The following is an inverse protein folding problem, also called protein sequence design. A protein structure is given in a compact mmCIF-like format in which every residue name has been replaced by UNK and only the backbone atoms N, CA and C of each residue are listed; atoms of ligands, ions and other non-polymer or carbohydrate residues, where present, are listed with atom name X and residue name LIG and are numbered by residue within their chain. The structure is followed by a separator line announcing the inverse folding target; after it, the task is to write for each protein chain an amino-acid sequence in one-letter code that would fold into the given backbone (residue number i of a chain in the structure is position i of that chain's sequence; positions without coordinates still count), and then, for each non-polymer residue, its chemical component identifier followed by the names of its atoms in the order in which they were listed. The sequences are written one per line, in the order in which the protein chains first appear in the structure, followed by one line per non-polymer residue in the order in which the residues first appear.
data_IF_264915713673
#
_entry.id   IF_264915713673
#
_cell.length_a   1.000
_cell.length_b   1.000
_cell.length_c   1.000
_cell.angle_alpha   90.00
_cell.angle_beta   90.00
_cell.angle_gamma   90.00
#
_symmetry.space_group_name_H-M   'P 1'
#
loop_
_entity.id
_entity.type
_entity.pdbx_description
1 polymer ?
#
# COMPACT_ATOMS: atom_id res chain seq x y z
N UNK A 1 19.16 21.50 -20.79
CA UNK A 1 20.05 21.24 -21.75
C UNK A 1 21.82 20.18 -21.59
N UNK A 2 21.46 19.14 -21.01
CA UNK A 2 22.60 18.32 -20.83
C UNK A 2 22.68 17.25 -22.12
N UNK A 3 23.89 16.46 -22.17
CA UNK A 3 24.22 16.45 -23.35
C UNK A 3 24.16 14.42 -23.73
N UNK A 4 23.59 14.53 -24.88
CA UNK A 4 24.04 13.17 -25.38
C UNK A 4 25.06 12.51 -25.41
N UNK A 5 25.50 11.30 -24.60
CA UNK A 5 26.67 10.39 -24.99
C UNK A 5 26.18 8.57 -25.45
N UNK A 6 26.34 8.60 -26.46
CA UNK A 6 25.85 7.45 -27.05
C UNK A 6 27.18 6.59 -26.32
N UNK A 7 26.65 4.75 -26.23
CA UNK A 7 27.06 3.42 -27.22
C UNK A 7 26.54 2.22 -26.62
N UNK A 8 25.39 2.00 -27.49
CA UNK A 8 25.64 0.18 -27.86
C UNK A 8 26.29 -0.88 -27.23
N UNK A 9 25.79 -2.27 -26.66
CA UNK A 9 25.87 -3.34 -27.04
C UNK A 9 24.73 -4.25 -26.98
N UNK A 10 24.66 -4.99 -28.03
CA UNK A 10 23.79 -6.32 -27.74
C UNK A 10 24.17 -7.35 -27.44
N UNK A 11 22.98 -8.10 -26.67
CA UNK A 11 22.96 -9.21 -26.20
C UNK A 11 21.65 -10.31 -26.61
N UNK A 12 21.41 -11.05 -27.61
CA UNK A 12 20.65 -12.06 -28.10
C UNK A 12 21.02 -13.04 -26.68
N UNK A 13 19.29 -13.31 -26.25
CA UNK A 13 19.19 -14.57 -25.10
C UNK A 13 18.45 -15.05 -25.57
N UNK A 14 18.44 -16.16 -26.87
CA UNK A 14 17.27 -17.26 -26.77
C UNK A 14 17.07 -18.38 -25.45
N UNK A 15 15.71 -18.43 -25.21
CA UNK A 15 15.65 -19.06 -23.78
C UNK A 15 14.23 -19.90 -24.75
N UNK A 16 14.64 -21.38 -24.22
CA UNK A 16 13.60 -22.28 -25.65
C UNK A 16 13.02 -22.68 -24.31
N UNK A 17 12.15 -22.84 -24.33
CA UNK A 17 10.88 -23.54 -23.13
C UNK A 17 10.62 -24.88 -24.15
N UNK A 18 10.75 -25.77 -23.00
CA UNK A 18 10.08 -27.09 -23.16
C UNK A 18 9.26 -27.37 -22.09
N UNK A 19 8.26 -27.60 -22.26
CA UNK A 19 6.94 -27.98 -21.23
C UNK A 19 6.41 -29.23 -21.50
N UNK A 20 6.57 -29.75 -20.66
CA UNK A 20 5.58 -31.31 -20.77
C UNK A 20 4.06 -31.18 -20.44
N UNK A 21 3.06 -31.73 -21.02
CA UNK A 21 1.65 -31.57 -20.72
C UNK A 21 1.62 -32.63 -19.70
N UNK A 22 0.43 -32.04 -18.50
CA UNK A 22 0.24 -32.98 -17.62
C UNK A 22 -1.52 -32.89 -17.73
N UNK A 23 -2.01 -34.85 -17.79
CA UNK A 23 -3.46 -35.23 -18.18
C UNK A 23 -4.14 -34.84 -16.39
N UNK A 24 -4.98 -34.51 -16.66
CA UNK A 24 -5.98 -34.12 -15.82
C UNK A 24 -7.34 -35.32 -15.95
N UNK A 25 -6.85 -36.24 -14.82
CA UNK A 25 -8.08 -37.18 -14.09
C UNK A 25 -9.60 -36.57 -13.89
N UNK A 26 -10.27 -36.52 -14.29
CA UNK A 26 -12.02 -36.50 -13.93
C UNK A 26 -12.02 -37.70 -12.76
N UNK A 27 -12.75 -37.23 -11.67
CA UNK A 27 -13.26 -38.01 -10.84
C UNK A 27 -14.79 -37.44 -10.01
N UNK A 28 -15.71 -37.93 -10.53
CA UNK A 28 -17.10 -37.09 -9.53
C UNK A 28 -17.35 -38.37 -8.44
N UNK A 29 -17.51 -38.21 -7.29
CA UNK A 29 -19.16 -38.37 -7.09
C UNK A 29 -20.24 -37.35 -6.05
N UNK A 30 -20.69 -37.58 -6.31
CA UNK A 30 -22.29 -36.72 -5.11
C UNK A 30 -22.33 -38.26 -4.15
N UNK A 31 -22.74 -37.62 -3.20
CA UNK A 31 -23.97 -37.45 -2.44
C UNK A 31 -24.57 -36.60 -1.82
N UNK A 32 -25.91 -36.72 -2.07
CA UNK A 32 -27.19 -35.70 -1.24
C UNK A 32 -27.33 -36.32 0.53
N UNK A 33 -27.65 -35.70 1.31
CA UNK A 33 -28.18 -35.45 2.58
C UNK A 33 -28.91 -34.12 3.11
N UNK A 34 -30.88 -34.51 3.32
CA UNK A 34 -30.77 -33.11 3.76
C UNK A 34 -31.82 -33.44 5.21
N UNK A 35 -32.24 -32.66 5.88
CA UNK A 35 -32.09 -31.56 7.02
C UNK A 35 -31.91 -32.58 8.38
N UNK A 36 -31.66 -32.44 9.21
CA UNK A 36 -32.44 -32.33 10.96
C UNK A 36 -32.47 -31.32 11.65
N UNK A 37 -33.53 -30.89 11.67
CA UNK A 37 -33.91 -29.20 12.68
C UNK A 37 -34.31 -30.51 14.14
N UNK A 38 -33.39 -29.27 15.14
CA UNK A 38 -33.51 -30.01 16.68
C UNK A 38 -33.25 -28.28 17.31
N UNK A 39 -34.57 -27.95 17.67
CA UNK A 39 -35.49 -27.40 18.48
C UNK A 39 -34.74 -27.01 20.06
N UNK A 40 -33.55 -26.51 20.36
CA UNK A 40 -33.76 -26.67 21.74
C UNK A 40 -33.73 -25.56 22.08
N UNK A 41 -35.03 -24.98 23.16
CA UNK A 41 -35.14 -23.81 23.57
C UNK A 41 -34.40 -23.36 25.27
N UNK A 42 -33.46 -22.77 24.98
CA UNK A 42 -32.68 -22.73 26.03
C UNK A 42 -33.37 -21.28 26.98
N UNK A 43 -33.20 -21.40 28.29
CA UNK A 43 -34.29 -20.02 29.17
C UNK A 43 -33.29 -18.51 28.71
N UNK A 44 -34.01 -17.66 28.07
CA UNK A 44 -33.93 -16.44 28.11
C UNK A 44 -33.02 -16.03 29.76
N UNK A 45 -32.05 -16.05 30.01
CA UNK A 45 -31.54 -15.01 31.22
C UNK A 45 -31.38 -13.29 30.55
N UNK A 46 -32.59 -13.04 31.07
CA UNK A 46 -32.55 -11.17 30.71
C UNK A 46 -31.27 -10.56 31.70
N UNK A 47 -30.11 -10.40 30.67
CA UNK A 47 -29.33 -9.72 31.29
C UNK A 47 -29.33 -8.54 31.41
N UNK A 48 -29.77 -7.71 31.79
CA UNK A 48 -29.63 -5.84 31.89
C UNK A 48 -28.36 -6.09 31.53
N UNK A 49 -28.17 -4.80 29.98
CA UNK A 49 -26.65 -4.36 29.31
C UNK A 49 -26.33 -3.72 30.60
N UNK A 50 -25.50 -3.94 31.17
CA UNK A 50 -24.19 -3.18 31.86
C UNK A 50 -23.60 -2.51 30.98
N UNK A 51 -23.77 -0.83 30.90
CA UNK A 51 -23.02 -0.25 29.80
C UNK A 51 -21.87 -0.02 30.52
N UNK A 52 -21.00 -0.71 30.10
CA UNK A 52 -19.40 -0.33 30.47
C UNK A 52 -18.68 1.29 29.87
N UNK A 53 -18.59 1.93 31.21
CA UNK A 53 -18.26 3.86 30.46
C UNK A 53 -17.58 3.03 29.60
N UNK A 54 -18.41 3.81 28.19
CA UNK A 54 -17.39 4.44 27.12
C UNK A 54 -16.29 5.20 27.23
N UNK A 55 -15.09 4.91 28.16
CA UNK A 55 -13.89 5.35 28.11
C UNK A 55 -13.58 6.32 26.44
N UNK A 56 -14.08 7.36 26.41
CA UNK A 56 -13.58 8.23 25.09
C UNK A 56 -12.25 8.24 25.06
N UNK A 57 -11.66 7.24 24.46
CA UNK A 57 -10.28 7.50 24.36
C UNK A 57 -10.31 8.94 23.53
N UNK A 58 -9.45 9.79 24.43
CA UNK A 58 -8.84 11.06 23.58
C UNK A 58 -8.02 10.93 22.96
N UNK A 59 -8.20 12.03 21.54
CA UNK A 59 -7.31 11.37 20.44
C UNK A 59 -5.93 11.72 20.37
N UNK A 60 -5.14 10.90 20.28
CA UNK A 60 -3.01 11.21 20.36
C UNK A 60 -2.69 11.78 19.41
N UNK A 61 -2.25 12.38 19.97
CA UNK A 61 -1.20 13.98 18.96
C UNK A 61 0.05 13.55 18.97
N UNK A 62 0.19 13.26 18.33
CA UNK A 62 1.77 12.49 17.27
C UNK A 62 1.96 14.09 16.60
N UNK A 63 3.45 14.33 16.91
CA UNK A 63 4.35 15.13 16.46
C UNK A 63 5.09 14.49 15.31
N UNK A 64 5.67 15.22 14.07
CA UNK A 64 6.97 14.88 12.94
C UNK A 64 8.33 14.18 13.52
N UNK A 65 8.33 15.19 14.65
CA UNK A 65 9.31 14.45 15.49
C UNK A 65 9.26 12.83 15.29
N UNK A 66 8.20 12.59 16.28
CA UNK A 66 8.19 11.49 16.61
C UNK A 66 7.68 10.12 15.70
N UNK A 67 7.12 10.55 14.49
CA UNK A 67 6.83 9.91 13.23
C UNK A 67 8.11 9.72 12.57
N UNK A 68 9.38 10.74 12.30
CA UNK A 68 10.38 11.12 12.05
C UNK A 68 11.77 9.77 12.41
N UNK A 69 11.63 9.75 13.52
CA UNK A 69 11.69 8.44 14.60
C UNK A 69 11.91 7.08 14.33
N UNK A 70 10.42 6.87 14.24
CA UNK A 70 9.64 5.30 13.49
C UNK A 70 9.76 5.13 12.20
N UNK A 71 10.47 6.63 11.07
CA UNK A 71 10.47 5.81 9.79
C UNK A 71 11.63 5.34 9.53
N UNK A 72 11.53 4.28 8.61
CA UNK A 72 13.22 3.77 8.50
C UNK A 72 14.21 4.59 7.96
N UNK A 73 15.54 4.27 8.15
CA UNK A 73 16.68 4.38 7.65
C UNK A 73 17.58 3.56 7.09
N UNK A 74 18.62 3.89 5.98
CA UNK A 74 19.31 3.53 5.46
C UNK A 74 19.63 2.18 6.02
N UNK A 75 20.29 1.90 7.95
CA UNK A 75 20.49 1.36 8.33
C UNK A 75 19.79 0.01 8.86
N UNK A 76 18.22 0.25 8.30
CA UNK A 76 17.07 -0.67 8.64
C UNK A 76 17.05 -1.00 7.27
N UNK A 77 17.50 -1.38 6.07
CA UNK A 77 17.65 -1.21 4.96
C UNK A 77 18.47 -1.91 4.38
N UNK A 78 18.16 -3.42 3.01
CA UNK A 78 19.42 -4.02 2.59
C UNK A 78 20.45 -3.22 2.20
N UNK A 79 21.81 -3.38 2.19
CA UNK A 79 22.76 -2.36 1.35
C UNK A 79 21.96 -2.27 -0.33
N UNK A 80 23.03 -1.18 -1.19
CA UNK A 80 22.26 -0.91 -2.04
C UNK A 80 20.94 0.15 -2.62
N UNK A 81 20.84 0.32 -1.12
CA UNK A 81 19.56 1.63 -1.22
C UNK A 81 20.39 2.85 -1.22
N UNK A 82 20.15 4.26 -1.62
CA UNK A 82 20.51 5.57 -1.38
C UNK A 82 19.25 6.13 -0.98
N UNK A 83 19.41 7.55 -0.12
CA UNK A 83 17.86 7.87 -0.14
C UNK A 83 18.07 9.34 -0.82
N UNK A 84 16.44 9.10 -1.66
CA UNK A 84 16.41 9.73 -2.21
C UNK A 84 15.91 11.54 -1.71
N UNK A 85 16.70 12.78 -2.04
CA UNK A 85 16.61 13.56 -1.51
C UNK A 85 15.52 14.53 -1.83
N UNK A 86 14.14 14.87 -1.42
CA UNK A 86 13.41 16.06 -1.95
C UNK A 86 13.07 16.84 -2.65
N UNK A 87 13.03 16.45 -3.98
CA UNK A 87 13.40 17.70 -5.03
C UNK A 87 12.19 18.82 -5.10
N UNK A 88 12.52 20.13 -4.98
CA UNK A 88 11.75 21.16 -4.34
C UNK A 88 10.49 21.26 -5.88
N UNK A 89 10.91 20.89 -6.77
CA UNK A 89 10.36 21.07 -7.81
C UNK A 89 8.85 19.92 -8.38
N UNK A 90 8.82 19.03 -7.49
CA UNK A 90 7.76 17.84 -7.45
C UNK A 90 6.82 18.11 -6.21
N UNK A 91 6.88 19.25 -5.95
CA UNK A 91 5.83 20.30 -4.25
C UNK A 91 4.97 20.18 -5.39
N UNK A 92 3.86 19.95 -4.95
CA UNK A 92 1.91 20.12 -5.43
C UNK A 92 2.00 19.75 -6.82
N UNK A 93 2.76 18.79 -7.37
CA UNK A 93 2.33 18.06 -8.90
C UNK A 93 1.37 16.87 -8.20
N UNK A 94 0.07 17.17 -9.46
CA UNK A 94 -0.73 16.10 -9.75
C UNK A 94 -0.82 14.99 -10.85
N UNK A 95 0.39 14.25 -10.57
CA UNK A 95 0.73 13.56 -11.87
C UNK A 95 -1.00 12.83 -12.10
N UNK A 96 -1.40 12.45 -11.14
CA UNK A 96 -2.69 11.22 -11.28
C UNK A 96 -3.70 12.08 -11.95
N UNK A 97 -4.84 11.16 -12.93
CA UNK A 97 -5.70 11.87 -13.47
C UNK A 97 -7.28 11.09 -13.78
N UNK A 98 -8.11 11.03 -14.04
CA UNK A 98 -9.08 10.32 -14.55
C UNK A 98 -10.17 10.94 -14.90
N UNK A 99 -11.38 10.46 -15.99
CA UNK A 99 -12.16 11.25 -16.51
C UNK A 99 -13.25 10.16 -15.97
N UNK A 100 -13.24 8.97 -15.64
CA UNK A 100 -13.72 8.37 -14.58
C UNK A 100 -14.40 8.96 -13.37
N UNK A 101 -16.14 9.18 -13.29
CA UNK A 101 -15.82 10.00 -12.13
C UNK A 101 -15.78 8.97 -11.06
N UNK A 102 -16.03 7.48 -10.83
CA UNK A 102 -15.55 6.24 -10.12
C UNK A 102 -14.34 6.66 -9.81
N UNK A 103 -13.32 6.97 -10.42
CA UNK A 103 -12.24 7.36 -9.79
C UNK A 103 -11.38 8.58 -9.22
N UNK A 104 -12.66 9.12 -8.58
CA UNK A 104 -12.23 10.85 -7.93
C UNK A 104 -11.38 10.64 -6.97
N UNK A 105 -11.73 9.51 -5.84
CA UNK A 105 -11.32 9.36 -4.33
C UNK A 105 -9.84 8.88 -4.62
N UNK A 106 -9.60 7.63 -5.86
CA UNK A 106 -8.41 7.37 -5.72
C UNK A 106 -7.64 8.32 -6.77
N UNK A 107 -7.65 8.77 -7.40
CA UNK A 107 -7.08 9.95 -7.77
C UNK A 107 -6.68 11.47 -6.99
N UNK A 108 -7.73 11.87 -5.70
CA UNK A 108 -7.18 12.45 -4.86
C UNK A 108 -6.22 11.77 -3.81
N UNK A 109 -6.54 10.19 -3.82
CA UNK A 109 -5.48 9.91 -3.14
C UNK A 109 -4.11 9.85 -3.40
N UNK A 110 -3.84 9.10 -4.90
CA UNK A 110 -2.51 9.25 -5.44
C UNK A 110 -1.95 10.68 -5.40
N UNK A 111 -2.63 11.89 -5.60
CA UNK A 111 -2.15 13.14 -5.73
C UNK A 111 -1.50 13.78 -4.21
N UNK A 112 -2.21 13.02 -3.09
CA UNK A 112 -2.04 13.62 -1.78
C UNK A 112 -0.65 13.48 -1.43
N UNK A 113 -0.33 14.86 -0.73
CA UNK A 113 1.24 14.34 0.11
C UNK A 113 1.04 13.85 1.40
N UNK A 114 0.34 13.58 1.80
CA UNK A 114 -0.05 13.17 3.12
C UNK A 114 -1.61 12.40 3.25
N UNK A 115 -2.30 11.73 4.13
CA UNK A 115 -3.15 10.72 4.90
C UNK A 115 -4.52 11.88 4.62
N UNK A 116 -5.60 11.70 4.16
CA UNK A 116 -6.52 12.76 4.40
C UNK A 116 -6.87 12.73 5.66
N UNK A 117 -6.75 13.89 6.30
CA UNK A 117 -7.31 14.10 7.38
C UNK A 117 -6.39 13.92 8.64
N UNK A 118 -4.88 13.39 8.09
CA UNK A 118 -3.87 13.57 8.83
C UNK A 118 -3.71 14.98 9.81
N UNK A 119 -3.02 14.96 10.93
CA UNK A 119 -2.56 15.96 12.13
C UNK A 119 -1.26 15.81 11.53
N UNK A 120 0.11 15.13 11.59
CA UNK A 120 1.23 14.96 10.95
C UNK A 120 1.63 14.01 10.08
N UNK A 121 2.25 14.57 9.04
CA UNK A 121 2.61 12.95 8.10
C UNK A 121 4.16 13.39 7.82
N UNK A 122 5.17 12.36 7.70
CA UNK A 122 6.18 12.04 7.30
C UNK A 122 6.79 10.95 5.98
N UNK A 123 7.89 11.25 5.50
CA UNK A 123 7.83 10.37 4.42
C UNK A 123 9.47 10.27 3.94
N UNK A 124 9.48 9.35 3.61
CA UNK A 124 11.02 8.87 2.83
C UNK A 124 11.24 7.98 1.72
N UNK A 125 12.07 8.46 0.89
CA UNK A 125 11.90 7.73 -0.46
C UNK A 125 13.24 7.15 -0.45
N UNK A 126 13.63 5.97 -1.03
CA UNK A 126 15.11 5.28 -0.95
C UNK A 126 15.14 4.94 -2.56
N UNK A 127 16.39 5.14 -3.69
CA UNK A 127 16.31 4.57 -4.91
C UNK A 127 17.93 3.55 -4.60
N UNK A 128 17.54 2.73 -5.74
CA UNK A 128 18.40 1.13 -5.72
C UNK A 128 19.35 1.44 -7.04
N UNK A 129 18.94 2.91 -7.44
CA UNK A 129 19.49 3.45 -8.71
C UNK A 129 18.96 2.86 -9.98
N UNK A 130 19.06 3.27 -11.37
CA UNK A 130 18.68 2.99 -12.67
C UNK A 130 18.23 1.73 -12.83
N UNK A 131 18.47 0.71 -12.49
CA UNK A 131 18.15 -0.94 -12.49
C UNK A 131 17.04 -1.33 -11.30
N UNK A 132 16.99 -0.62 -9.82
CA UNK A 132 16.54 -0.89 -9.29
C UNK A 132 14.91 -0.45 -8.72
N UNK A 133 14.41 -1.10 -7.60
CA UNK A 133 13.47 -0.14 -7.23
C UNK A 133 13.14 0.89 -6.37
N UNK A 134 12.51 2.15 -6.90
CA UNK A 134 12.38 3.26 -5.67
C UNK A 134 11.02 2.86 -4.72
N UNK A 135 11.34 2.92 -3.47
CA UNK A 135 10.59 2.88 -2.24
C UNK A 135 10.44 4.24 -1.82
N UNK A 136 9.04 4.28 -1.70
CA UNK A 136 8.83 5.68 -0.70
C UNK A 136 7.69 4.74 0.34
N UNK A 137 8.12 5.20 1.69
CA UNK A 137 8.00 5.03 2.99
C UNK A 137 6.65 6.05 3.45
N UNK A 138 5.56 6.17 3.55
CA UNK A 138 5.23 7.26 4.67
C UNK A 138 4.46 7.06 6.04
N UNK A 139 4.57 7.74 6.89
CA UNK A 139 3.41 7.37 7.92
C UNK A 139 2.82 8.46 8.30
N UNK A 140 1.90 8.67 8.35
CA UNK A 140 0.67 9.47 9.13
C UNK A 140 0.01 9.07 10.23
N UNK A 141 -0.07 10.52 10.79
CA UNK A 141 -1.34 10.36 12.44
C UNK A 141 -2.06 11.05 11.62
N UNK A 142 -3.55 9.93 12.42
CA UNK A 142 -4.81 10.53 12.20
C UNK A 142 -5.41 10.63 13.30
N UNK A 143 -4.39 10.00 14.78
CA UNK A 143 -5.12 10.46 15.91
C UNK A 143 -5.91 9.62 16.58
N UNK A 144 -6.80 8.50 16.21
CA UNK A 144 -7.38 7.82 16.69
C UNK A 144 -7.18 6.31 15.67
N UNK A 145 -6.97 5.33 15.97
CA UNK A 145 -7.25 3.55 15.45
C UNK A 145 -8.64 3.49 14.44
N UNK A 146 -9.38 3.86 15.05
CA UNK A 146 -11.16 3.87 14.14
C UNK A 146 -10.99 4.82 12.57
N UNK A 147 -10.21 6.33 13.07
CA UNK A 147 -10.01 6.44 11.48
C UNK A 147 -8.92 5.93 10.32
N UNK A 148 -7.76 5.43 11.27
CA UNK A 148 -6.96 4.75 10.15
C UNK A 148 -7.66 3.62 9.68
N UNK A 149 -8.50 2.92 10.56
CA UNK A 149 -9.21 1.93 10.09
C UNK A 149 -10.13 2.45 8.93
N UNK A 150 -11.24 3.44 9.08
CA UNK A 150 -11.86 4.26 8.26
C UNK A 150 -11.02 4.73 6.81
N UNK A 151 -10.15 5.19 6.92
CA UNK A 151 -9.29 5.59 5.64
C UNK A 151 -8.53 4.29 5.26
N UNK A 152 -8.55 3.39 5.49
CA UNK A 152 -8.26 1.67 4.86
C UNK A 152 -9.35 1.16 4.13
N UNK A 153 -10.52 1.21 4.45
CA UNK A 153 -11.52 0.85 4.12
C UNK A 153 -11.90 2.25 2.71
N UNK A 154 -11.76 3.38 2.83
CA UNK A 154 -11.92 4.29 1.86
C UNK A 154 -11.21 3.97 0.66
N UNK A 155 -9.90 3.73 0.99
CA UNK A 155 -8.80 3.37 0.09
C UNK A 155 -9.02 1.64 -0.62
N UNK A 156 -9.56 1.19 -0.27
CA UNK A 156 -9.71 0.18 -0.57
C UNK A 156 -11.44 0.24 -1.81
N UNK A 157 -12.00 0.85 -1.22
CA UNK A 157 -13.36 1.04 -1.88
C UNK A 157 -13.01 1.61 -3.48
N UNK A 158 -12.14 2.93 -2.96
CA UNK A 158 -11.35 3.62 -4.38
C UNK A 158 -10.69 2.99 -5.34
N UNK A 159 -9.83 2.10 -4.76
CA UNK A 159 -9.12 1.10 -5.85
C UNK A 159 -10.23 -0.08 -6.66
N UNK A 160 -11.14 -0.47 -5.52
CA UNK A 160 -12.44 -1.67 -6.36
C UNK A 160 -13.02 -0.76 -7.04
N UNK A 161 -13.37 0.72 -6.74
CA UNK A 161 -14.62 1.32 -7.91
C UNK A 161 -13.23 2.19 -9.27
N UNK A 162 -12.32 2.02 -9.11
CA UNK A 162 -11.50 2.33 -10.09
C UNK A 162 -10.45 1.48 -10.85
N UNK A 163 -10.62 1.14 -12.31
CA UNK A 163 -9.69 0.38 -12.55
C UNK A 163 -8.37 0.84 -13.35
N UNK A 164 -8.80 2.49 -13.89
CA UNK A 164 -7.58 3.20 -14.56
C UNK A 164 -7.16 4.56 -14.51
N UNK A 165 -6.29 4.85 -14.33
CA UNK A 165 -6.27 6.29 -13.90
C UNK A 165 -4.89 6.70 -15.67
N UNK A 166 -4.93 7.92 -15.38
CA UNK A 166 -3.84 8.25 -16.16
C UNK A 166 -2.70 9.00 -15.64
N UNK A 167 -1.39 8.73 -15.72
CA UNK A 167 -0.73 9.42 -15.11
C UNK A 167 -0.13 10.29 -16.44
N UNK A 168 0.55 11.27 -15.95
CA UNK A 168 1.24 12.28 -16.33
C UNK A 168 2.74 12.47 -15.93
N UNK A 169 3.99 12.21 -16.27
CA UNK A 169 5.38 12.50 -16.14
C UNK A 169 5.93 13.22 -17.09
N UNK A 170 6.79 14.47 -15.99
CA UNK A 170 6.70 15.41 -16.74
C UNK A 170 7.75 15.71 -17.92
N UNK A 171 8.31 15.91 -18.98
CA UNK A 171 9.07 15.81 -19.93
C UNK A 171 8.90 14.20 -20.94
N UNK A 172 8.59 13.50 -19.79
CA UNK A 172 7.62 11.84 -20.36
C UNK A 172 6.71 11.72 -21.56
N UNK A 173 5.59 12.23 -21.03
CA UNK A 173 4.36 12.44 -21.17
C UNK A 173 3.66 11.79 -20.35
N UNK A 174 2.32 10.97 -21.18
CA UNK A 174 1.77 10.73 -20.45
C UNK A 174 1.37 8.98 -20.59
N UNK A 175 0.91 8.14 -19.49
CA UNK A 175 0.97 7.00 -19.72
C UNK A 175 -0.69 6.26 -19.09
N UNK A 176 -1.43 5.15 -19.38
CA UNK A 176 -2.53 4.52 -19.11
C UNK A 176 -1.96 3.62 -18.02
N UNK A 177 -2.76 3.54 -16.51
CA UNK A 177 -2.50 3.04 -15.71
C UNK A 177 -3.38 1.86 -15.73
N UNK A 178 -3.64 0.50 -15.21
CA UNK A 178 -4.48 -0.21 -14.75
C UNK A 178 -4.32 -0.30 -13.31
N UNK A 179 -5.27 -0.42 -12.39
CA UNK A 179 -5.15 -0.32 -10.58
C UNK A 179 -6.12 -1.66 -10.34
N UNK A 180 -5.70 -2.30 -9.64
CA UNK A 180 -6.09 -3.74 -9.23
C UNK A 180 -5.95 -3.84 -7.33
N UNK A 181 -6.45 -4.72 -6.64
CA UNK A 181 -6.51 -4.69 -5.70
C UNK A 181 -5.68 -6.09 -5.89
N UNK A 182 -4.92 -6.42 -4.31
CA UNK A 182 -3.34 -7.69 -4.42
C UNK A 182 -3.78 -7.65 -3.01
N UNK A 183 -2.89 -9.24 -3.25
CA UNK A 183 -3.09 -9.80 -1.47
C UNK A 183 -1.79 -8.99 -0.77
N UNK A 184 -2.49 -8.49 0.27
CA UNK A 184 -2.08 -7.42 1.42
C UNK A 184 -0.71 -8.20 2.41
N UNK A 185 0.75 -8.06 2.71
CA UNK A 185 0.95 -8.52 3.52
C UNK A 185 0.28 -8.14 5.10
N UNK A 186 0.15 -9.51 5.57
CA UNK A 186 -0.43 -9.57 6.59
C UNK A 186 0.17 -8.95 8.01
N UNK A 187 0.43 -8.09 7.75
CA UNK A 187 1.10 -6.64 8.84
C UNK A 187 0.25 -5.49 9.11
N UNK A 188 0.62 -5.35 10.30
CA UNK A 188 0.13 -4.33 11.73
C UNK A 188 -1.62 -4.43 10.99
N UNK A 189 -2.26 -3.27 11.73
CA UNK A 189 -3.94 -3.62 11.56
C UNK A 189 -4.88 -3.14 10.03
N UNK A 190 -5.63 -4.18 9.46
CA UNK A 190 -6.54 -3.82 8.67
C UNK A 190 -5.24 -3.62 7.08
N UNK A 191 -4.61 -4.63 7.28
CA UNK A 191 -3.99 -4.41 5.86
C UNK A 191 -4.46 -4.45 4.56
N UNK A 192 -4.20 -3.34 3.61
CA UNK A 192 -4.80 -3.02 2.18
C UNK A 192 -3.34 -3.24 1.16
N UNK A 193 -3.48 -3.90 -0.05
CA UNK A 193 -2.09 -3.56 -0.81
C UNK A 193 -3.04 -3.53 -2.44
N UNK A 194 -2.48 -2.75 -3.19
CA UNK A 194 -2.79 -2.73 -4.68
C UNK A 194 -1.88 -2.40 -5.93
N UNK A 195 -2.02 -2.83 -6.81
CA UNK A 195 -0.89 -2.57 -8.13
C UNK A 195 -1.66 -2.17 -9.22
N UNK A 196 -0.59 -1.16 -9.55
CA UNK A 196 -0.42 -0.46 -10.80
C UNK A 196 0.61 -0.36 -12.01
N UNK A 197 -0.38 -0.91 -13.10
CA UNK A 197 0.55 -1.44 -14.30
C UNK A 197 0.59 -0.58 -15.32
N UNK A 198 1.54 -0.83 -16.31
CA UNK A 198 1.44 0.60 -17.38
C UNK A 198 0.56 0.02 -18.41
N UNK A 199 0.07 0.77 -19.12
CA UNK A 199 -0.86 -0.49 -20.27
C UNK A 199 -1.06 0.37 -21.36
N UNK A 200 0.09 1.85 -21.16
CA UNK A 200 0.30 2.26 -22.93
C UNK A 200 1.24 3.65 -22.30
N UNK A 201 1.84 4.29 -23.62
CA UNK A 201 2.75 5.06 -23.21
C UNK A 201 3.90 5.12 -22.89
N UNK A 202 4.69 5.70 -22.36
CA UNK A 202 6.56 6.08 -21.55
C UNK A 202 6.15 5.04 -20.74
N UNK A 203 5.07 4.87 -19.79
CA UNK A 203 5.12 3.43 -18.41
C UNK A 203 4.71 2.19 -19.12
N UNK A 204 4.33 1.85 -20.15
CA UNK A 204 3.94 0.41 -20.79
C UNK A 204 4.53 -0.71 -19.96
N UNK A 205 4.32 -1.58 -19.28
CA UNK A 205 5.05 -2.70 -19.02
C UNK A 205 5.80 -2.36 -17.36
N UNK A 206 5.42 -1.12 -17.12
CA UNK A 206 5.93 -0.73 -15.87
C UNK A 206 4.85 -1.23 -14.53
N UNK A 207 5.59 -1.51 -13.40
CA UNK A 207 4.68 -1.82 -12.11
C UNK A 207 5.17 -1.09 -11.37
N UNK A 208 4.23 -0.70 -10.65
CA UNK A 208 3.77 -0.05 -9.27
C UNK A 208 3.09 -0.96 -7.77
N UNK A 209 3.63 -1.56 -7.32
CA UNK A 209 2.41 -1.81 -5.78
C UNK A 209 2.71 -0.71 -4.89
N UNK A 210 1.59 -1.03 -3.75
CA UNK A 210 1.57 0.12 -2.94
C UNK A 210 0.59 -0.85 -1.96
N UNK A 211 1.11 -0.50 -0.17
CA UNK A 211 0.61 -1.15 0.70
C UNK A 211 -0.03 -0.12 2.25
N UNK A 212 -1.06 -0.44 2.55
CA UNK A 212 -1.44 0.87 3.88
C UNK A 212 -1.29 -0.58 5.07
N UNK A 213 -0.94 -0.24 6.04
CA UNK A 213 -0.99 -0.79 7.30
C UNK A 213 -1.51 0.12 8.59
N UNK A 214 -1.70 0.07 9.83
CA UNK A 214 -2.55 0.59 11.12
C UNK A 214 -1.54 0.02 11.57
N UNK A 215 -0.88 1.19 12.50
CA UNK A 215 0.14 0.88 13.81
C UNK A 215 -0.76 1.54 14.88
N UNK A 216 -1.68 1.49 15.13
CA UNK A 216 -2.52 2.10 16.14
C UNK A 216 -3.30 4.00 15.71
N UNK A 217 -2.60 4.37 15.92
CA UNK A 217 -3.24 6.09 15.67
C UNK A 217 -2.77 6.18 14.77
N UNK A 218 -1.76 5.69 13.70
CA UNK A 218 -0.68 5.82 12.34
C UNK A 218 -1.16 4.92 11.43
N UNK A 219 -1.44 5.45 10.44
CA UNK A 219 -1.77 4.71 9.15
C UNK A 219 0.26 5.00 8.66
N UNK A 220 0.53 4.03 8.28
CA UNK A 220 1.98 3.85 7.14
C UNK A 220 1.40 2.78 5.87
N UNK A 221 2.64 3.69 4.39
CA UNK A 221 2.17 3.10 3.55
C UNK A 221 3.52 2.81 3.01
N UNK A 222 3.77 2.20 2.47
CA UNK A 222 4.86 1.90 1.84
C UNK A 222 4.40 1.55 0.13
N UNK A 223 4.95 2.33 -0.99
CA UNK A 223 5.11 2.30 -2.27
C UNK A 223 5.86 1.68 -2.85
N UNK A 224 6.26 0.97 -4.01
CA UNK A 224 7.23 0.29 -4.69
C UNK A 224 7.58 0.42 -6.20
N UNK A 225 8.18 1.22 -6.48
CA UNK A 225 8.02 1.36 -8.23
C UNK A 225 9.15 0.33 -8.22
N UNK A 226 8.80 -0.09 -9.64
CA UNK A 226 9.90 -1.47 -10.65
C UNK A 226 9.85 -2.24 -9.22
N UNK A 227 9.68 -2.90 -8.87
CA UNK A 227 10.01 -3.82 -7.39
C UNK A 227 9.87 -5.59 -8.54
N UNK A 228 10.82 -5.90 -7.61
CA UNK A 228 10.53 -7.83 -7.46
C UNK A 228 9.68 -8.03 -6.39
N UNK A 229 8.56 -9.77 -7.20
CA UNK A 229 8.30 -10.11 -6.13
C UNK A 229 8.46 -10.46 -5.03
N UNK A 230 7.86 -10.05 -3.37
CA UNK A 230 7.96 -10.21 -2.31
C UNK A 230 8.90 -8.75 -2.17
N UNK A 231 9.11 -8.05 -2.32
CA UNK A 231 9.97 -6.84 -1.75
C UNK A 231 9.02 -5.99 -1.40
N UNK A 232 7.50 -5.87 -1.65
CA UNK A 232 6.56 -5.09 -0.53
C UNK A 232 6.22 -5.91 0.71
N UNK A 233 6.50 -7.12 0.80
CA UNK A 233 6.36 -8.09 2.12
C UNK A 233 7.65 -7.62 2.70
N UNK A 234 8.85 -7.78 2.69
CA UNK A 234 9.76 -7.23 3.19
C UNK A 234 9.87 -6.04 3.64
N UNK A 235 9.78 -5.04 2.58
CA UNK A 235 9.36 -3.22 3.00
C UNK A 235 8.48 -3.23 3.82
N UNK A 236 7.22 -3.67 4.02
CA UNK A 236 6.15 -3.68 4.65
C UNK A 236 6.55 -3.71 6.14
N UNK A 237 7.35 -5.34 6.48
CA UNK A 237 7.60 -6.19 7.36
C UNK A 237 8.65 -4.96 8.53
N UNK A 238 9.70 -4.64 7.46
CA UNK A 238 10.57 -3.61 8.07
C UNK A 238 9.75 -2.47 9.13
N UNK A 239 9.06 -1.80 7.80
CA UNK A 239 8.34 -0.61 8.04
C UNK A 239 7.07 -0.85 9.45
N UNK A 240 6.56 -1.56 9.41
CA UNK A 240 5.51 -1.67 10.45
C UNK A 240 6.10 -2.34 12.27
N UNK A 241 7.31 -3.36 11.36
CA UNK A 241 8.28 -3.54 13.30
C UNK A 241 8.83 -2.64 13.62
N UNK A 242 9.22 -1.48 13.03
CA UNK A 242 10.21 -0.26 13.19
C UNK A 242 9.17 0.83 13.58
N UNK A 243 8.04 0.81 13.05
CA UNK A 243 6.69 1.54 13.64
C UNK A 243 6.05 1.22 14.98
N UNK A 244 5.94 -0.42 15.26
CA UNK A 244 5.37 -0.75 16.24
C UNK A 244 6.24 -0.62 17.24
N UNK A 245 7.41 -0.74 17.22
CA UNK A 245 8.62 -0.34 18.15
C UNK A 245 8.82 0.84 18.86
N UNK A 246 8.70 2.01 18.22
CA UNK A 246 9.01 3.41 18.36
C UNK A 246 7.19 4.13 18.88
N UNK A 247 6.45 3.69 18.18
CA UNK A 247 5.23 4.09 18.37
C UNK A 247 4.33 3.54 19.35
N UNK A 248 4.36 2.25 19.38
CA UNK A 248 3.54 1.70 20.32
C UNK A 248 3.92 1.71 21.87
N UNK A 249 4.90 2.15 22.28
CA UNK A 249 5.27 2.62 23.57
C UNK A 249 4.33 3.70 23.82
N UNK A 250 3.54 3.57 25.41
CA UNK A 250 2.49 4.58 25.48
C UNK A 250 3.29 5.95 25.86
N UNK A 251 3.07 6.88 25.02
CA UNK A 251 3.50 8.56 24.89
C UNK A 251 2.82 8.89 26.26
N UNK A 252 3.39 8.37 27.83
CA UNK A 252 3.05 8.44 28.97
C UNK A 252 3.72 9.48 29.61
N UNK A 253 3.84 10.85 29.40
CA UNK A 253 4.60 11.12 30.82
C UNK A 253 2.76 13.02 30.61
#
# INVERSE_FOLDING_TARGET
MSKIVSLSLAALVTVSLVSCGGDKKTGTPAPSVTPSASTSSTPVTSSTPTVAPTTSEQPVQRTKAQLTRALLVLADLPSGLSVVPEDPSDAGLKPFSSKDAKCKTLVQYLNADAAPGSTASVSRSFSAGQEGPDIDYGLDAMGEAKKVAALQSAYKAAVNSCRKVTLKVPGQGTSSMGVEEISAPKLGEHPFAFRMTGLSGPQEGSEATAALAGVNDVILSVFIYAGQPGELDGAMKLAVDKAKKVLGTKSGT
#
